data_IF_860646007265
#
_entry.id   IF_860646007265
#
_cell.length_a   1.000
_cell.length_b   1.000
_cell.length_c   1.000
_cell.angle_alpha   90.00
_cell.angle_beta   90.00
_cell.angle_gamma   90.00
#
_symmetry.space_group_name_H-M   'P 1'
#
loop_
_entity.id
_entity.type
_entity.pdbx_description
1 polymer ?
#
# COMPACT_ATOMS: atom_id res chain seq x y z
N UNK A 1 -22.38 -42.45 -9.30
CA UNK A 1 -23.20 -42.78 -8.13
C UNK A 1 -22.79 -41.98 -6.85
N UNK A 2 -22.30 -40.85 -6.94
CA UNK A 2 -23.32 -40.14 -6.24
C UNK A 2 -23.55 -39.81 -4.79
N UNK A 3 -23.35 -39.34 -4.20
CA UNK A 3 -23.54 -39.06 -2.95
C UNK A 3 -22.57 -38.12 -1.86
N UNK A 4 -22.87 -36.02 -2.37
CA UNK A 4 -23.32 -35.90 -1.41
C UNK A 4 -22.01 -34.89 -0.54
N UNK A 5 -21.31 -33.68 -0.59
CA UNK A 5 -22.02 -32.69 -0.80
C UNK A 5 -22.06 -32.69 1.12
N UNK A 6 -21.90 -31.29 1.55
CA UNK A 6 -21.78 -30.26 2.55
C UNK A 6 -20.08 -31.17 3.88
N UNK A 7 -19.92 -30.06 3.85
CA UNK A 7 -19.85 -28.35 3.97
C UNK A 7 -18.42 -27.23 4.52
N UNK A 8 -18.76 -26.49 4.49
CA UNK A 8 -17.73 -25.73 4.46
C UNK A 8 -17.92 -24.50 3.62
N UNK A 9 -19.24 -23.41 3.83
CA UNK A 9 -19.25 -22.01 3.56
C UNK A 9 -18.63 -21.22 4.63
N UNK A 10 -17.52 -21.22 3.50
CA UNK A 10 -16.72 -19.18 3.74
C UNK A 10 -16.45 -18.91 2.67
N UNK A 11 -17.62 -17.82 2.66
CA UNK A 11 -17.69 -16.49 1.97
C UNK A 11 -15.55 -15.94 2.06
N UNK A 12 -15.95 -16.45 0.39
CA UNK A 12 -14.46 -15.74 0.46
C UNK A 12 -14.83 -14.29 0.35
N UNK A 13 -14.54 -13.35 1.84
CA UNK A 13 -14.85 -12.22 1.61
C UNK A 13 -14.14 -11.58 0.72
N UNK A 14 -14.57 -10.23 -0.32
CA UNK A 14 -13.80 -10.10 -1.64
C UNK A 14 -12.44 -9.56 -0.99
N UNK A 15 -11.43 -9.79 -1.10
CA UNK A 15 -9.87 -9.73 -1.08
C UNK A 15 -9.98 -8.19 -1.20
N UNK A 16 -10.05 -7.09 -0.22
CA UNK A 16 -10.14 -5.66 0.08
C UNK A 16 -9.25 -5.16 -1.66
N UNK A 17 -10.53 -5.08 -2.39
CA UNK A 17 -9.63 -4.30 -4.09
C UNK A 17 -8.84 -3.35 -3.39
N UNK A 18 -7.60 -3.37 -3.79
CA UNK A 18 -6.35 -2.53 -3.02
C UNK A 18 -6.55 -1.11 -2.90
N UNK A 19 -7.81 -0.65 -4.05
CA UNK A 19 -8.24 0.72 -3.04
C UNK A 19 -8.91 1.34 -1.52
N UNK A 20 -9.97 0.00 -1.55
CA UNK A 20 -10.67 -0.12 -0.37
C UNK A 20 -9.42 -0.02 0.63
N UNK A 21 -8.29 -1.11 0.97
CA UNK A 21 -7.40 -1.49 1.82
C UNK A 21 -6.12 -0.33 2.02
N UNK A 22 -5.97 0.19 1.04
CA UNK A 22 -5.32 1.84 0.94
C UNK A 22 -6.16 2.63 1.55
N UNK A 23 -7.04 2.68 1.46
CA UNK A 23 -8.13 3.82 2.23
C UNK A 23 -8.15 3.84 3.40
N UNK A 24 -8.00 2.20 4.19
CA UNK A 24 -8.58 2.28 5.55
C UNK A 24 -7.04 2.48 5.91
N UNK A 25 -6.04 1.97 5.37
CA UNK A 25 -4.69 2.00 5.77
C UNK A 25 -3.99 3.50 6.22
N UNK A 26 -4.81 4.45 5.01
CA UNK A 26 -4.70 6.26 4.47
C UNK A 26 -5.53 6.61 6.45
N UNK A 27 -6.93 6.42 6.92
CA UNK A 27 -7.23 6.56 7.93
C UNK A 27 -6.52 5.97 9.17
N UNK A 28 -5.77 4.94 9.15
CA UNK A 28 -5.79 4.93 10.41
C UNK A 28 -4.19 5.14 10.14
N UNK A 29 -3.05 5.30 9.17
CA UNK A 29 -1.86 6.26 9.09
C UNK A 29 -2.12 7.62 9.77
N UNK A 30 -3.21 8.02 9.20
CA UNK A 30 -3.92 9.62 9.56
C UNK A 30 -3.77 9.65 11.27
N UNK A 31 -4.56 8.67 12.21
CA UNK A 31 -4.51 8.65 13.11
C UNK A 31 -3.50 8.47 14.23
N UNK A 32 -2.42 8.11 13.28
CA UNK A 32 -0.64 8.23 13.91
C UNK A 32 -0.49 6.47 14.68
N UNK A 33 -0.98 5.85 13.52
CA UNK A 33 -1.15 4.23 13.83
C UNK A 33 0.31 4.50 13.01
N UNK A 34 1.68 3.69 13.62
CA UNK A 34 3.03 3.21 13.22
C UNK A 34 2.58 2.08 12.52
N UNK A 35 2.01 0.90 12.80
CA UNK A 35 2.18 0.14 11.75
C UNK A 35 1.14 0.23 10.62
N UNK A 36 0.26 0.63 10.83
CA UNK A 36 -0.42 1.02 9.61
C UNK A 36 0.48 2.14 8.23
N UNK A 37 1.03 3.61 9.00
CA UNK A 37 2.29 4.07 8.10
C UNK A 37 3.29 3.03 8.00
N UNK A 38 3.76 1.65 8.38
CA UNK A 38 4.99 1.06 7.66
C UNK A 38 4.32 0.63 6.39
N UNK A 39 3.26 -0.06 6.80
CA UNK A 39 2.31 -0.74 5.78
C UNK A 39 2.46 -0.28 4.61
N UNK A 40 1.67 1.17 4.70
CA UNK A 40 1.53 2.09 3.37
C UNK A 40 3.31 2.43 2.87
N UNK A 41 3.87 2.75 3.62
CA UNK A 41 5.31 2.91 3.12
C UNK A 41 6.04 1.73 2.75
N UNK A 42 5.84 0.57 3.07
CA UNK A 42 6.27 -0.40 2.28
C UNK A 42 5.82 -0.94 0.93
N UNK A 43 4.08 -0.87 0.91
CA UNK A 43 3.86 -0.88 -0.63
C UNK A 43 3.97 -0.30 -1.69
N UNK A 44 3.92 1.40 -1.22
CA UNK A 44 4.78 2.31 -2.28
C UNK A 44 5.83 2.50 -2.50
N UNK A 45 6.49 2.05 -1.86
CA UNK A 45 7.78 2.27 -1.94
C UNK A 45 8.93 1.58 -3.38
N UNK A 46 7.63 0.27 -3.25
CA UNK A 46 8.56 -0.93 -4.52
C UNK A 46 7.74 0.23 -5.59
N UNK A 47 6.77 0.73 -5.72
CA UNK A 47 5.88 1.46 -6.94
C UNK A 47 6.73 2.64 -7.22
N UNK A 48 7.24 3.12 -6.44
CA UNK A 48 7.80 4.75 -6.51
C UNK A 48 9.32 4.54 -6.46
N UNK A 49 9.73 3.62 -6.07
CA UNK A 49 11.04 3.32 -6.90
C UNK A 49 11.23 2.64 -8.07
N UNK A 50 10.01 2.10 -8.87
CA UNK A 50 9.73 1.46 -10.78
C UNK A 50 9.72 3.01 -10.95
N UNK A 51 9.03 3.64 -10.49
CA UNK A 51 8.70 4.95 -11.19
C UNK A 51 10.00 5.92 -11.50
N UNK A 52 10.75 6.11 -10.26
CA UNK A 52 11.70 6.61 -10.39
C UNK A 52 12.75 6.07 -11.58
N UNK A 53 12.80 4.70 -11.48
CA UNK A 53 14.17 4.29 -12.09
C UNK A 53 13.61 4.25 -13.96
N UNK A 54 12.08 4.46 -13.87
CA UNK A 54 12.06 4.31 -14.99
C UNK A 54 12.04 6.39 -16.21
N UNK A 55 12.55 7.12 -15.00
CA UNK A 55 12.51 8.32 -15.46
C UNK A 55 14.15 9.01 -14.90
N UNK A 56 14.62 7.98 -14.14
CA UNK A 56 16.06 8.49 -13.97
C UNK A 56 16.92 7.26 -13.89
N UNK A 57 17.60 7.58 -14.85
CA UNK A 57 18.90 6.50 -15.53
C UNK A 57 19.66 6.44 -13.87
N UNK A 58 20.38 7.21 -13.40
CA UNK A 58 21.19 6.91 -12.20
C UNK A 58 20.74 5.98 -11.38
N UNK A 59 21.00 5.14 -10.72
CA UNK A 59 20.24 4.03 -9.48
C UNK A 59 20.24 4.80 -8.41
N UNK A 60 21.58 5.34 -8.11
CA UNK A 60 22.02 6.30 -6.48
C UNK A 60 20.95 7.13 -6.55
N UNK A 61 20.94 7.81 -8.01
CA UNK A 61 19.77 9.29 -7.87
C UNK A 61 18.43 8.75 -7.66
N UNK A 62 18.01 7.97 -8.49
CA UNK A 62 16.61 6.78 -8.45
C UNK A 62 16.19 6.47 -7.15
N UNK A 63 16.89 6.25 -5.92
CA UNK A 63 17.30 5.75 -4.68
C UNK A 63 16.56 6.68 -3.82
N UNK A 64 17.98 8.16 -4.05
CA UNK A 64 17.66 9.38 -3.36
C UNK A 64 15.91 10.09 -3.50
N UNK A 65 16.01 9.68 -4.81
CA UNK A 65 14.54 10.28 -5.03
C UNK A 65 13.25 9.81 -4.77
N UNK A 66 12.97 8.29 -4.21
CA UNK A 66 12.64 7.40 -3.70
C UNK A 66 12.24 7.96 -2.27
N UNK A 67 13.58 7.80 -1.64
CA UNK A 67 13.55 8.13 0.03
C UNK A 67 13.07 9.77 0.44
N UNK A 68 13.57 10.94 -0.60
CA UNK A 68 12.49 12.10 -0.42
C UNK A 68 11.26 12.02 -0.79
N UNK A 69 10.67 11.05 -1.72
CA UNK A 69 9.16 11.18 -1.96
C UNK A 69 8.73 10.62 -1.20
N UNK A 70 8.55 9.56 -0.64
CA UNK A 70 8.25 8.66 0.88
C UNK A 70 8.41 9.33 2.09
N UNK A 71 9.39 10.88 2.19
CA UNK A 71 9.55 11.02 3.18
C UNK A 71 8.42 12.54 3.55
N UNK A 72 8.50 13.03 1.69
CA UNK A 72 7.88 14.26 2.11
C UNK A 72 6.19 13.58 1.67
N UNK A 73 5.73 12.68 1.21
CA UNK A 73 4.53 11.87 1.63
C UNK A 73 3.81 11.70 2.81
N UNK A 74 4.77 10.82 3.79
CA UNK A 74 4.56 10.80 4.94
C UNK A 74 4.53 11.89 5.95
N UNK A 75 4.96 13.39 5.72
CA UNK A 75 4.55 13.92 6.37
C UNK A 75 3.72 15.14 5.75
N UNK A 76 3.10 14.50 4.75
CA UNK A 76 2.09 15.17 4.24
C UNK A 76 1.08 14.35 4.28
N UNK A 77 1.06 12.84 5.21
CA UNK A 77 -0.09 11.97 5.39
C UNK A 77 -1.54 12.34 5.45
N UNK A 78 -1.65 13.22 6.22
CA UNK A 78 -2.76 14.21 6.92
C UNK A 78 -3.89 14.95 5.91
N UNK A 79 -3.18 15.20 4.57
CA UNK A 79 -3.89 15.64 3.38
C UNK A 79 -3.99 15.06 2.13
N UNK A 80 -4.09 13.60 2.62
CA UNK A 80 -4.19 12.27 1.81
C UNK A 80 -5.81 11.98 1.82
N UNK A 81 -6.43 12.01 0.59
CA UNK A 81 -7.66 11.64 0.31
C UNK A 81 -7.69 10.28 0.27
N UNK A 82 -8.80 9.18 0.87
CA UNK A 82 -9.35 8.37 1.12
C UNK A 82 -10.17 7.77 0.15
#
# INVERSE_FOLDING_TARGET
MDSGSEVASQHVASLPTGGDADAALVRLAKSGDLTAQSQLIQQWSIRILATCRAHIRDRQAAEDATQETLLRGFRAIHTLQD
#
